data_IF_963088340240
#
_entry.id   IF_963088340240
#
_cell.length_a   1.000
_cell.length_b   1.000
_cell.length_c   1.000
_cell.angle_alpha   90.00
_cell.angle_beta   90.00
_cell.angle_gamma   90.00
#
_symmetry.space_group_name_H-M   'P 1'
#
loop_
_entity.id
_entity.type
_entity.pdbx_description
1 polymer ?
#
# COMPACT_ATOMS: atom_id res chain seq x y z
N UNK A 1 2.85 4.78 1.13
CA UNK A 1 2.71 4.35 2.01
C UNK A 1 3.34 2.85 2.70
N UNK A 2 3.15 1.88 2.01
CA UNK A 2 4.04 0.70 1.98
C UNK A 2 5.70 0.99 2.24
N UNK A 3 6.36 1.37 1.20
CA UNK A 3 7.45 1.50 1.64
C UNK A 3 7.97 2.16 2.53
N UNK A 4 7.39 2.93 3.12
CA UNK A 4 7.44 3.45 4.86
C UNK A 4 7.54 2.71 6.00
N UNK A 5 6.95 1.81 5.63
CA UNK A 5 6.57 0.73 6.91
C UNK A 5 7.62 -0.05 7.69
N UNK A 6 9.10 0.26 7.08
CA UNK A 6 9.79 -0.18 7.75
C UNK A 6 10.38 1.04 8.41
N UNK A 7 10.11 1.95 8.13
CA UNK A 7 10.64 3.23 8.69
C UNK A 7 9.78 3.22 10.09
N UNK A 8 8.09 2.77 9.52
CA UNK A 8 7.08 3.08 10.87
C UNK A 8 7.67 2.31 12.29
N UNK A 9 8.41 0.81 11.75
CA UNK A 9 8.50 0.25 13.04
C UNK A 9 9.90 0.58 13.29
N UNK A 10 10.40 1.52 13.08
CA UNK A 10 11.78 2.00 13.37
C UNK A 10 11.18 2.77 14.97
N UNK A 11 10.52 3.97 14.66
CA UNK A 11 9.63 4.78 15.10
C UNK A 11 9.33 4.09 16.26
N UNK A 12 8.40 2.98 15.95
CA UNK A 12 7.65 2.29 16.69
C UNK A 12 8.25 1.47 18.37
N UNK A 13 9.34 1.21 17.57
CA UNK A 13 10.89 0.27 18.42
C UNK A 13 11.21 1.23 19.14
N UNK A 14 11.47 2.11 18.76
CA UNK A 14 12.44 3.93 19.62
C UNK A 14 11.44 4.36 20.80
N UNK A 15 9.84 4.15 20.56
CA UNK A 15 9.15 4.83 21.42
C UNK A 15 8.90 3.51 22.53
N UNK A 16 8.84 3.66 23.63
CA UNK A 16 8.22 2.65 24.41
C UNK A 16 6.34 2.95 24.70
N UNK A 17 5.58 2.25 24.60
CA UNK A 17 4.12 2.27 24.53
C UNK A 17 3.79 2.97 23.36
N UNK A 18 4.17 3.15 22.31
CA UNK A 18 3.66 4.67 21.08
C UNK A 18 2.18 3.95 20.68
N UNK A 19 1.42 4.95 20.69
CA UNK A 19 0.33 5.29 20.10
C UNK A 19 0.37 6.80 18.78
N UNK A 20 0.10 5.78 17.86
CA UNK A 20 -0.11 6.11 16.48
C UNK A 20 -1.23 6.46 15.59
N UNK A 21 -0.81 8.01 15.31
CA UNK A 21 -2.55 8.56 14.62
C UNK A 21 -1.62 8.38 12.95
N UNK A 22 -2.09 7.77 12.42
CA UNK A 22 -1.93 7.84 10.76
C UNK A 22 -2.84 9.05 10.28
N UNK A 23 -2.51 9.67 9.06
CA UNK A 23 -2.84 11.09 8.37
C UNK A 23 -2.29 10.73 7.08
N UNK A 24 -3.22 10.91 6.23
CA UNK A 24 -3.33 10.85 4.87
C UNK A 24 -4.00 10.60 3.88
N UNK A 25 -4.08 10.10 2.41
CA UNK A 25 -5.07 10.28 1.50
C UNK A 25 -5.46 9.15 1.74
N UNK A 26 -6.82 8.94 1.30
CA UNK A 26 -7.74 6.92 1.83
C UNK A 26 -7.14 6.10 1.92
N UNK A 27 -6.60 5.68 0.48
CA UNK A 27 -5.70 4.52 0.00
C UNK A 27 -4.63 4.23 1.18
N UNK A 28 -3.98 5.62 1.45
CA UNK A 28 -3.18 5.06 2.78
C UNK A 28 -3.19 5.08 4.27
N UNK A 29 -4.40 5.27 4.57
CA UNK A 29 -5.30 4.54 6.12
C UNK A 29 -5.56 3.59 5.61
N UNK A 30 -6.89 2.98 4.49
CA UNK A 30 -7.09 2.05 4.63
C UNK A 30 -6.24 0.73 4.83
N UNK A 31 -5.10 1.02 4.03
CA UNK A 31 -3.63 0.04 4.03
C UNK A 31 -2.83 -0.19 5.51
N UNK A 32 -3.21 1.38 6.52
CA UNK A 32 -2.09 1.43 7.78
C UNK A 32 -2.87 0.77 9.11
N UNK A 33 -4.50 0.89 8.34
CA UNK A 33 -5.76 1.23 9.40
C UNK A 33 -5.48 -0.10 10.63
N UNK A 34 -4.36 -1.05 10.32
CA UNK A 34 -4.62 -2.48 10.72
C UNK A 34 -3.47 -2.63 11.42
N UNK A 35 -2.57 -1.79 11.68
CA UNK A 35 -1.74 -1.36 12.23
C UNK A 35 -1.57 -1.39 13.88
N UNK A 36 -1.02 -2.45 14.74
CA UNK A 36 -1.69 -2.77 16.01
C UNK A 36 -1.21 -1.89 16.97
N UNK A 37 -0.49 -0.58 16.48
CA UNK A 37 -0.34 0.69 17.21
C UNK A 37 -0.86 2.01 17.05
N UNK A 38 -1.93 1.52 15.74
CA UNK A 38 -2.91 2.05 15.50
C UNK A 38 -4.43 3.16 16.52
N UNK A 39 -3.96 3.92 16.99
CA UNK A 39 -5.23 4.38 17.77
C UNK A 39 -6.15 5.31 16.94
N UNK A 40 -5.79 6.18 16.19
CA UNK A 40 -6.81 6.74 15.41
C UNK A 40 -6.09 6.97 13.45
N UNK A 41 -6.80 7.09 12.66
CA UNK A 41 -6.48 7.09 11.19
C UNK A 41 -7.60 8.35 10.74
N UNK A 42 -6.78 9.40 10.21
CA UNK A 42 -7.18 10.59 9.53
C UNK A 42 -7.50 10.82 8.11
N UNK A 43 -8.37 10.72 7.23
CA UNK A 43 -8.21 10.78 5.36
C UNK A 43 -8.09 12.53 5.49
N UNK A 44 -6.94 13.25 5.25
CA UNK A 44 -6.92 14.55 4.51
C UNK A 44 -7.69 14.74 3.50
N UNK A 45 -8.54 15.96 3.54
CA UNK A 45 -8.88 16.90 2.52
C UNK A 45 -8.25 17.76 1.70
N UNK A 46 -8.29 17.69 0.61
CA UNK A 46 -7.37 18.76 -0.87
C UNK A 46 -7.54 19.91 0.03
N UNK A 47 -8.25 20.56 0.40
CA UNK A 47 -8.13 21.84 0.88
C UNK A 47 -7.73 22.66 1.92
N UNK A 48 -6.74 23.67 1.87
CA UNK A 48 -6.10 24.23 2.89
C UNK A 48 -6.86 24.17 4.33
N UNK A 49 -7.88 25.28 3.82
CA UNK A 49 -8.95 25.42 5.48
C UNK A 49 -9.45 24.34 6.25
N UNK A 50 -9.49 23.40 5.43
CA UNK A 50 -9.72 21.69 6.04
C UNK A 50 -8.24 20.78 6.61
N UNK A 51 -7.27 21.50 6.04
CA UNK A 51 -5.60 20.89 6.40
C UNK A 51 -5.72 21.61 8.18
N UNK A 52 -6.19 23.23 8.13
CA UNK A 52 -5.70 23.90 9.24
C UNK A 52 -7.08 22.84 10.38
N UNK A 53 -8.07 23.26 10.03
CA UNK A 53 -9.20 22.55 11.05
C UNK A 53 -8.75 21.07 11.76
N UNK A 54 -8.40 20.18 10.77
CA UNK A 54 -7.79 19.34 10.85
C UNK A 54 -6.40 19.13 12.28
N UNK A 55 -5.83 20.03 11.81
CA UNK A 55 -4.37 19.93 12.58
C UNK A 55 -4.77 20.41 13.68
N UNK A 56 -5.70 21.56 14.47
CA UNK A 56 -6.10 21.71 15.52
C UNK A 56 -6.81 20.89 15.93
N UNK A 57 -7.54 20.01 15.51
CA UNK A 57 -8.93 19.00 16.07
C UNK A 57 -8.29 17.60 16.88
N UNK A 58 -6.95 17.41 16.15
CA UNK A 58 -5.82 16.17 16.37
C UNK A 58 -5.67 16.52 17.43
N UNK A 59 -5.18 17.55 18.56
CA UNK A 59 -4.52 17.66 20.20
C UNK A 59 -3.42 17.57 19.98
N UNK A 60 -2.52 17.21 20.96
CA UNK A 60 -0.82 17.58 21.14
C UNK A 60 -0.72 15.46 20.91
N UNK A 61 0.76 16.10 19.99
CA UNK A 61 1.81 14.95 19.99
C UNK A 61 3.20 14.95 20.56
N UNK A 62 3.76 14.27 21.04
CA UNK A 62 5.13 14.00 21.20
C UNK A 62 5.60 14.47 20.20
N UNK A 63 5.98 13.23 18.97
CA UNK A 63 6.27 13.51 17.68
C UNK A 63 5.00 13.30 16.28
N UNK A 64 6.17 14.17 15.61
CA UNK A 64 5.03 14.24 14.48
C UNK A 64 6.32 14.00 12.83
N UNK A 65 6.29 12.92 12.39
CA UNK A 65 6.73 12.50 11.14
C UNK A 65 5.94 12.33 9.73
N UNK A 66 6.10 13.28 8.92
CA UNK A 66 5.59 13.10 7.54
C UNK A 66 6.74 13.05 6.70
N UNK A 67 6.58 11.90 6.13
CA UNK A 67 7.22 11.03 4.45
C UNK A 67 7.01 11.61 3.23
N UNK A 68 6.44 13.18 3.22
CA UNK A 68 6.28 13.78 2.45
C UNK A 68 6.80 15.06 2.14
N UNK A 69 7.38 15.43 1.53
CA UNK A 69 8.25 16.93 1.40
C UNK A 69 7.39 18.06 0.36
N UNK A 70 5.88 17.61 -0.19
CA UNK A 70 5.05 18.43 -0.42
C UNK A 70 4.49 19.75 0.54
N UNK A 71 4.58 21.05 -0.44
CA UNK A 71 3.88 22.44 0.01
C UNK A 71 2.54 21.92 1.18
N UNK A 72 1.43 21.32 1.21
CA UNK A 72 0.75 20.93 1.74
C UNK A 72 1.06 19.75 3.15
N UNK A 73 1.87 19.38 2.94
CA UNK A 73 2.47 18.47 4.51
C UNK A 73 3.39 19.25 5.45
N UNK A 74 4.28 20.36 4.34
CA UNK A 74 4.66 21.48 4.90
C UNK A 74 4.08 22.44 5.86
N UNK A 75 2.57 23.00 5.43
CA UNK A 75 1.72 23.34 5.89
C UNK A 75 1.03 22.69 7.14
N UNK A 76 0.69 21.70 7.05
CA UNK A 76 -0.04 20.74 8.25
C UNK A 76 1.15 20.87 9.17
N UNK A 77 2.23 20.41 8.76
CA UNK A 77 3.77 20.63 9.64
C UNK A 77 3.66 21.50 10.80
N UNK A 78 3.18 22.96 9.88
CA UNK A 78 2.98 24.21 10.53
C UNK A 78 1.92 24.12 11.73
N UNK A 79 0.88 23.50 11.27
CA UNK A 79 -0.10 23.63 12.31
C UNK A 79 -0.46 22.71 13.12
N UNK A 80 -0.05 21.68 13.12
CA UNK A 80 0.16 20.74 14.27
C UNK A 80 0.61 20.68 15.28
N UNK A 81 -0.38 20.14 16.36
CA UNK A 81 0.61 20.95 17.92
C UNK A 81 1.35 18.86 18.22
N UNK A 82 2.41 19.37 18.35
CA UNK A 82 3.93 18.35 18.45
C UNK A 82 5.18 19.22 19.00
N UNK A 83 5.55 18.07 19.71
CA UNK A 83 7.28 18.58 20.70
C UNK A 83 8.01 18.49 19.29
N UNK A 84 8.23 17.86 18.53
CA UNK A 84 8.95 17.54 17.64
C UNK A 84 8.51 17.45 16.70
N UNK A 85 9.22 17.52 15.13
CA UNK A 85 8.42 17.77 14.32
C UNK A 85 9.41 17.72 13.25
N UNK A 86 9.16 16.16 12.26
CA UNK A 86 10.16 15.55 11.33
C UNK A 86 9.51 16.49 10.30
N UNK A 87 10.24 16.35 9.02
CA UNK A 87 9.66 16.65 7.57
C UNK A 87 10.90 15.49 6.60
N UNK A 88 10.37 14.52 5.89
CA UNK A 88 11.45 13.92 4.85
C UNK A 88 11.61 15.02 3.88
N UNK A 89 13.07 15.50 3.73
CA UNK A 89 13.47 16.43 2.46
C UNK A 89 13.83 15.42 1.21
N UNK A 90 13.30 15.19 0.45
CA UNK A 90 13.41 14.03 -1.40
C UNK A 90 14.99 14.52 -1.43
N UNK A 91 15.83 15.95 -1.54
CA UNK A 91 17.28 16.17 -1.63
C UNK A 91 18.11 15.82 -1.13
N UNK A 92 17.75 15.63 0.26
CA UNK A 92 18.40 15.02 1.29
C UNK A 92 18.88 13.04 0.64
N UNK A 93 17.96 12.97 0.54
CA UNK A 93 18.20 11.44 0.26
C UNK A 93 17.98 10.70 -0.97
N UNK A 94 19.71 11.07 -1.68
CA UNK A 94 19.48 10.32 -2.83
C UNK A 94 19.84 9.01 -3.59
N UNK A 95 19.87 8.84 -4.45
CA UNK A 95 20.65 7.72 -5.21
C UNK A 95 20.58 6.06 -4.65
N UNK A 96 19.36 6.10 -3.52
CA UNK A 96 19.36 4.67 -3.35
C UNK A 96 17.54 4.40 -3.11
N UNK A 97 16.92 3.60 -3.00
CA UNK A 97 15.73 2.70 -3.23
C UNK A 97 14.91 3.36 -2.21
N UNK A 98 13.60 4.12 -2.18
CA UNK A 98 12.68 4.62 -1.45
C UNK A 98 12.60 4.50 -0.19
N UNK A 99 12.51 2.81 0.29
CA UNK A 99 12.19 2.33 1.47
C UNK A 99 13.72 2.73 2.71
N UNK A 100 14.68 2.79 2.07
CA UNK A 100 16.01 3.25 2.43
C UNK A 100 16.37 4.63 2.68
N UNK A 101 15.55 5.61 1.99
CA UNK A 101 15.30 6.91 1.99
C UNK A 101 14.58 6.95 3.18
N UNK A 102 13.41 6.52 3.24
CA UNK A 102 12.65 7.01 4.55
C UNK A 102 13.18 5.94 5.72
N UNK A 103 14.09 5.20 5.46
CA UNK A 103 14.39 4.79 6.73
C UNK A 103 16.04 5.76 7.52
N UNK A 104 16.78 6.00 5.97
CA UNK A 104 17.61 7.08 6.72
C UNK A 104 16.76 8.25 7.03
N UNK A 105 15.72 8.94 6.32
CA UNK A 105 15.46 9.79 7.18
C UNK A 105 14.83 9.75 8.74
N UNK A 106 14.05 8.56 9.01
CA UNK A 106 13.86 8.07 10.63
C UNK A 106 15.39 8.25 11.33
N UNK A 107 16.19 6.96 10.50
CA UNK A 107 17.17 7.42 11.95
C UNK A 107 18.37 8.47 12.20
N UNK A 108 18.47 9.79 11.33
CA UNK A 108 18.74 11.21 11.23
C UNK A 108 17.58 11.74 12.29
N UNK A 109 16.53 11.41 12.08
CA UNK A 109 15.26 12.50 12.88
C UNK A 109 15.14 12.19 14.86
N UNK A 110 15.74 10.46 14.76
CA UNK A 110 15.74 9.99 15.91
C UNK A 110 17.48 10.05 16.51
N UNK A 111 18.02 9.77 15.53
CA UNK A 111 19.89 9.72 16.23
C UNK A 111 20.30 8.17 16.36
N UNK A 112 19.33 7.52 15.79
CA UNK A 112 19.76 6.00 15.50
C UNK A 112 19.99 5.71 14.44
N UNK A 113 20.78 4.49 14.75
CA UNK A 113 21.52 4.02 13.03
C UNK A 113 20.70 2.62 12.82
N UNK A 114 19.67 2.17 12.08
CA UNK A 114 19.32 0.89 11.63
C UNK A 114 19.32 0.83 10.42
N UNK A 115 19.16 -0.36 10.11
CA UNK A 115 18.55 -1.00 8.48
C UNK A 115 17.42 -1.32 8.10
N UNK A 116 16.97 -1.09 7.33
CA UNK A 116 15.66 -1.35 6.49
C UNK A 116 15.05 -2.69 6.64
N UNK A 117 14.31 -2.86 7.53
CA UNK A 117 13.22 -4.15 7.79
C UNK A 117 12.83 -4.73 6.44
N UNK A 118 11.88 -5.46 6.43
CA UNK A 118 11.59 -5.93 5.12
C UNK A 118 9.87 -5.40 5.31
N UNK A 119 9.24 -5.14 4.31
CA UNK A 119 7.64 -4.26 4.37
C UNK A 119 6.70 -5.34 4.89
N UNK A 120 5.93 -4.60 5.75
CA UNK A 120 4.96 -4.89 6.64
C UNK A 120 3.66 -4.76 6.33
N UNK A 121 2.74 -5.11 6.26
CA UNK A 121 1.58 -4.90 6.12
C UNK A 121 0.88 -5.44 7.55
N UNK A 122 -0.45 -4.92 8.14
CA UNK A 122 -1.35 -6.02 8.99
C UNK A 122 -2.93 -6.07 8.53
N UNK A 123 -3.16 -7.17 8.71
CA UNK A 123 -4.11 -7.72 8.13
C UNK A 123 -5.59 -8.01 9.36
N UNK A 124 -6.41 -7.56 8.90
CA UNK A 124 -7.32 -7.92 10.36
C UNK A 124 -7.83 -9.65 10.04
N UNK A 125 -7.76 -10.70 11.31
CA UNK A 125 -7.92 -12.08 11.05
C UNK A 125 -8.63 -12.15 10.85
N UNK A 126 -8.72 -13.05 9.52
CA UNK A 126 -9.71 -13.93 8.95
C UNK A 126 -9.55 -15.39 9.12
N UNK A 127 -10.56 -16.31 9.21
CA UNK A 127 -10.62 -17.35 9.16
C UNK A 127 -9.52 -18.14 8.16
N UNK A 128 -9.15 -18.87 8.10
CA UNK A 128 -8.29 -19.70 7.33
C UNK A 128 -9.30 -20.58 6.37
N UNK A 129 -9.90 -20.13 5.06
CA UNK A 129 -9.95 -21.04 4.16
C UNK A 129 -9.21 -22.31 3.94
N UNK A 130 -10.13 -23.27 3.82
CA UNK A 130 -8.74 -24.32 3.17
C UNK A 130 -8.82 -24.14 1.43
N UNK A 131 -7.59 -23.67 1.49
CA UNK A 131 -7.56 -23.86 -0.31
C UNK A 131 -7.06 -24.78 -0.80
N UNK A 132 -7.67 -25.22 -1.72
CA UNK A 132 -7.40 -26.85 -2.39
C UNK A 132 -6.10 -26.77 -3.56
N UNK A 133 -6.26 -25.29 -3.74
CA UNK A 133 -5.25 -25.08 -4.95
C UNK A 133 -4.48 -23.85 -4.84
N UNK A 134 -3.39 -23.69 -4.91
CA UNK A 134 -2.59 -22.65 -4.93
C UNK A 134 -2.87 -21.71 -5.53
N UNK A 135 -2.68 -20.10 -5.27
CA UNK A 135 -3.77 -18.80 -6.17
C UNK A 135 -2.73 -17.70 -6.75
N UNK A 136 -3.00 -17.79 -8.08
CA UNK A 136 -2.21 -16.67 -8.91
C UNK A 136 -3.06 -15.86 -8.85
N UNK A 137 -2.40 -15.02 -8.56
CA UNK A 137 -2.97 -12.87 -8.72
C UNK A 137 -2.51 -12.72 -9.79
N UNK A 138 -3.24 -11.70 -11.02
CA UNK A 138 -2.64 -11.12 -11.40
C UNK A 138 -3.28 -10.18 -11.87
N UNK A 139 -2.43 -8.48 -11.96
CA UNK A 139 -3.04 -7.46 -11.57
C UNK A 139 -2.52 -6.81 -13.30
N UNK A 140 -3.70 -6.08 -14.06
CA UNK A 140 -3.21 -6.05 -15.22
C UNK A 140 -3.15 -4.27 -15.41
N UNK A 141 -3.39 -3.58 -14.11
CA UNK A 141 -4.19 -2.45 -14.64
C UNK A 141 -2.73 -1.51 -14.67
N UNK A 142 -2.62 -0.13 -14.35
CA UNK A 142 -2.13 0.51 -13.83
C UNK A 142 -2.02 2.05 -14.48
N UNK A 143 -2.46 2.66 -13.29
CA UNK A 143 -2.77 4.29 -12.95
C UNK A 143 -2.33 5.09 -13.95
N UNK A 144 -1.17 4.88 -13.94
CA UNK A 144 -0.23 6.18 -14.67
C UNK A 144 0.36 5.75 -15.97
N UNK A 145 -0.82 5.52 -16.71
CA UNK A 145 -0.72 5.20 -18.33
C UNK A 145 -0.21 3.89 -18.48
N UNK A 146 -0.69 3.62 -19.68
CA UNK A 146 -0.40 2.41 -21.06
C UNK A 146 0.98 1.89 -20.82
N UNK A 147 1.45 2.81 -20.79
CA UNK A 147 3.43 1.79 -21.27
C UNK A 147 3.33 1.29 -20.16
N UNK A 148 3.03 1.26 -18.72
CA UNK A 148 3.15 0.10 -17.79
C UNK A 148 2.18 -1.17 -17.95
N UNK A 149 1.54 -1.17 -18.43
CA UNK A 149 0.86 -2.67 -18.95
C UNK A 149 1.10 -3.20 -19.96
N UNK A 150 0.78 -4.35 -19.21
CA UNK A 150 1.59 -5.59 -20.40
C UNK A 150 -0.07 -5.62 -20.66
N UNK A 151 -0.22 -6.51 -22.28
CA UNK A 151 -1.49 -6.70 -22.62
C UNK A 151 -2.15 -7.81 -22.19
N UNK A 152 -3.36 -7.49 -22.29
CA UNK A 152 -4.29 -8.50 -21.77
C UNK A 152 -4.21 -10.07 -22.06
N UNK A 153 -4.17 -10.12 -23.64
CA UNK A 153 -3.64 -11.35 -24.08
C UNK A 153 -2.32 -11.58 -23.55
N UNK A 154 -1.69 -11.23 -23.15
CA UNK A 154 -0.28 -11.78 -22.53
C UNK A 154 -0.87 -12.69 -20.96
N UNK A 155 -1.42 -11.55 -20.23
CA UNK A 155 -1.78 -11.93 -18.91
C UNK A 155 -2.83 -12.83 -19.02
N UNK A 156 -4.00 -13.15 -20.23
CA UNK A 156 -4.59 -14.84 -20.82
C UNK A 156 -3.59 -15.64 -20.77
N UNK A 157 -2.69 -15.46 -21.57
CA UNK A 157 -1.99 -16.96 -22.08
C UNK A 157 -1.35 -17.63 -21.09
N UNK A 158 -0.64 -16.73 -20.54
CA UNK A 158 -0.12 -16.87 -18.90
C UNK A 158 -1.16 -17.60 -17.34
N UNK A 159 -2.04 -16.58 -17.50
CA UNK A 159 -2.86 -17.30 -16.77
C UNK A 159 -3.51 -18.79 -17.22
N UNK A 160 -4.06 -19.39 -18.29
CA UNK A 160 -4.49 -20.25 -19.03
C UNK A 160 -3.23 -21.08 -18.86
N UNK A 161 -2.05 -20.94 -19.03
CA UNK A 161 -0.70 -22.22 -18.90
C UNK A 161 -0.88 -22.36 -17.25
N UNK A 162 -1.16 -21.95 -16.80
CA UNK A 162 -0.61 -21.98 -15.22
C UNK A 162 -2.10 -22.38 -14.92
N UNK A 163 -3.50 -22.64 -15.01
CA UNK A 163 -4.87 -22.89 -14.69
C UNK A 163 -4.82 -24.52 -14.32
N UNK A 164 -4.18 -25.13 -14.87
CA UNK A 164 -3.92 -26.37 -14.32
C UNK A 164 -3.56 -26.52 -12.91
N UNK A 165 -2.52 -25.42 -12.65
CA UNK A 165 -2.14 -25.85 -11.26
C UNK A 165 -2.27 -24.59 -10.33
N UNK A 166 -3.07 -23.65 -10.41
CA UNK A 166 -3.59 -22.28 -9.63
C UNK A 166 -4.87 -22.18 -10.17
N UNK A 167 -5.77 -21.52 -8.92
CA UNK A 167 -6.83 -21.28 -9.42
C UNK A 167 -6.94 -19.55 -9.26
N UNK A 168 -7.29 -18.96 -10.58
CA UNK A 168 -6.81 -17.66 -10.92
C UNK A 168 -7.60 -16.36 -10.19
N UNK A 169 -7.41 -15.26 -9.53
CA UNK A 169 -7.44 -14.38 -9.61
C UNK A 169 -7.44 -13.19 -10.11
N UNK A 170 -8.17 -12.13 -10.70
CA UNK A 170 -8.06 -11.11 -11.30
C UNK A 170 -8.45 -10.18 -10.63
N UNK A 171 -7.24 -9.04 -10.46
CA UNK A 171 -7.14 -7.70 -9.86
C UNK A 171 -7.65 -6.75 -10.53
N UNK A 172 -7.92 -5.40 -10.35
CA UNK A 172 -8.31 -4.24 -10.47
C UNK A 172 -8.44 -3.63 -9.91
N UNK A 173 -8.24 -2.01 -10.14
CA UNK A 173 -9.10 -0.39 -9.56
C UNK A 173 -10.77 -0.37 -10.20
N UNK A 174 -11.47 0.24 -9.78
CA UNK A 174 -12.51 0.58 -10.36
C UNK A 174 -12.55 1.26 -11.83
N UNK A 175 -11.71 1.60 -12.22
CA UNK A 175 -11.02 2.10 -13.55
C UNK A 175 -10.40 1.35 -14.55
N UNK A 176 -10.52 -0.48 -14.50
CA UNK A 176 -9.85 -1.27 -14.77
C UNK A 176 -10.37 -2.40 -15.04
N UNK A 177 -11.74 -2.37 -14.68
CA UNK A 177 -13.06 -3.40 -15.27
C UNK A 177 -12.53 -4.11 -16.53
N UNK A 178 -12.40 -2.87 -17.53
CA UNK A 178 -12.58 -3.18 -19.11
C UNK A 178 -11.63 -4.29 -19.02
N UNK A 179 -10.37 -4.09 -18.96
CA UNK A 179 -8.98 -5.07 -19.48
C UNK A 179 -9.21 -5.61 -18.54
N UNK A 180 -9.83 -5.92 -17.58
CA UNK A 180 -9.37 -7.25 -16.63
C UNK A 180 -11.33 -8.49 -17.41
N UNK A 181 -12.05 -7.81 -17.88
CA UNK A 181 -13.40 -8.16 -18.49
C UNK A 181 -12.49 -9.31 -20.25
N UNK A 182 -11.74 -7.98 -20.75
CA UNK A 182 -10.73 -8.45 -21.93
C UNK A 182 -10.01 -10.16 -21.39
N UNK A 183 -9.54 -9.54 -19.98
CA UNK A 183 -9.14 -11.25 -19.96
C UNK A 183 -9.65 -12.75 -19.78
N UNK A 184 -10.84 -11.88 -19.09
CA UNK A 184 -11.90 -13.36 -18.47
C UNK A 184 -12.46 -13.57 -19.95
N UNK A 185 -12.43 -12.93 -20.85
CA UNK A 185 -12.74 -13.66 -22.31
C UNK A 185 -12.22 -14.47 -22.79
N UNK A 186 -10.89 -13.40 -22.77
CA UNK A 186 -9.79 -14.73 -23.58
C UNK A 186 -10.14 -15.57 -22.77
N UNK A 187 -9.63 -15.94 -20.95
CA UNK A 187 -9.96 -17.28 -20.50
C UNK A 187 -10.95 -18.49 -20.44
N UNK A 188 -12.46 -17.94 -20.92
CA UNK A 188 -13.32 -18.57 -21.17
C UNK A 188 -12.82 -19.41 -22.67
N UNK A 189 -12.31 -18.28 -23.52
CA UNK A 189 -12.43 -19.08 -24.84
C UNK A 189 -11.34 -20.23 -25.32
N UNK A 190 -10.39 -20.14 -23.74
CA UNK A 190 -9.52 -20.83 -23.93
C UNK A 190 -9.89 -22.15 -22.73
N UNK A 191 -10.94 -21.88 -22.69
CA UNK A 191 -11.90 -23.09 -21.55
C UNK A 191 -11.26 -23.41 -20.03
N UNK A 192 -10.83 -22.06 -19.63
CA UNK A 192 -10.13 -22.01 -17.99
C UNK A 192 -11.63 -21.63 -17.42
N UNK A 193 -11.99 -22.63 -16.19
CA UNK A 193 -12.96 -22.25 -15.08
C UNK A 193 -13.16 -21.71 -14.48
N UNK A 194 -11.52 -21.88 -14.13
CA UNK A 194 -11.29 -21.87 -12.15
C UNK A 194 -10.57 -20.46 -12.39
N UNK A 195 -10.93 -19.53 -12.01
CA UNK A 195 -11.07 -17.83 -12.03
C UNK A 195 -12.03 -16.91 -11.35
N UNK A 196 -11.55 -16.27 -10.76
CA UNK A 196 -12.40 -15.26 -10.10
C UNK A 196 -11.67 -13.55 -10.51
N UNK A 197 -12.70 -12.71 -11.05
CA UNK A 197 -12.80 -11.38 -11.21
C UNK A 197 -13.14 -10.59 -10.23
N UNK A 198 -12.02 -9.98 -9.67
CA UNK A 198 -12.31 -9.30 -8.73
C UNK A 198 -12.36 -7.19 -9.12
N UNK A 199 -12.01 -7.46 -10.26
CA UNK A 199 -11.62 -6.06 -10.56
C UNK A 199 -12.41 -4.87 -10.35
N UNK A 200 -12.35 -3.79 -9.90
CA UNK A 200 -13.77 -2.88 -9.25
C UNK A 200 -14.50 -3.15 -7.97
N UNK A 201 -14.33 -4.80 -7.76
CA UNK A 201 -15.04 -5.14 -6.32
C UNK A 201 -14.71 -5.21 -5.02
N UNK A 202 -13.51 -4.82 -4.89
CA UNK A 202 -12.68 -5.04 -3.58
C UNK A 202 -12.37 -3.56 -2.96
N UNK A 203 -12.24 -3.63 -1.67
CA UNK A 203 -11.97 -2.42 -0.95
C UNK A 203 -10.35 -2.51 -0.54
N UNK A 204 -9.96 -1.37 -0.22
CA UNK A 204 -8.10 -1.80 -0.12
C UNK A 204 -7.64 -2.71 0.81
N UNK A 205 -8.32 -2.35 2.52
CA UNK A 205 -8.18 -4.54 3.03
C UNK A 205 -8.73 -5.64 2.00
N UNK A 206 -9.60 -5.69 1.42
CA UNK A 206 -10.16 -6.80 0.92
C UNK A 206 -8.73 -7.26 -0.06
N UNK A 207 -8.45 -6.22 -0.84
CA UNK A 207 -7.08 -6.32 -1.76
C UNK A 207 -6.21 -6.63 -1.15
N UNK A 208 -5.56 -6.18 0.24
CA UNK A 208 -4.62 -6.60 1.08
C UNK A 208 -4.55 -8.02 1.30
N UNK A 209 -5.78 -8.81 1.97
CA UNK A 209 -6.28 -9.54 2.21
C UNK A 209 -6.04 -10.79 1.06
N UNK A 210 -6.68 -10.80 0.00
CA UNK A 210 -6.36 -11.38 -1.25
C UNK A 210 -4.83 -11.69 -2.01
N UNK A 211 -4.33 -10.52 -1.52
CA UNK A 211 -3.24 -10.75 -1.90
C UNK A 211 -1.84 -11.40 -0.99
N UNK A 212 -2.67 -10.79 -0.12
CA UNK A 212 -1.61 -12.23 1.61
C UNK A 212 -1.93 -13.43 1.29
N UNK A 213 -2.62 -14.05 0.45
CA UNK A 213 -2.96 -15.07 0.79
C UNK A 213 -2.55 -15.91 -0.81
N UNK A 214 -1.87 -15.12 -1.73
CA UNK A 214 -1.44 -15.61 -3.39
C UNK A 214 -0.03 -16.50 -2.93
N UNK A 215 0.12 -17.60 -3.84
CA UNK A 215 1.74 -17.96 -3.78
C UNK A 215 2.18 -17.38 -5.17
N UNK A 216 1.98 -16.93 -6.18
CA UNK A 216 1.90 -16.56 -7.52
C UNK A 216 1.73 -14.98 -7.58
N UNK A 217 2.09 -14.21 -7.83
CA UNK A 217 1.76 -12.07 -8.17
C UNK A 217 2.20 -12.02 -10.02
N UNK A 218 1.56 -12.05 -10.73
CA UNK A 218 1.96 -11.50 -11.63
C UNK A 218 1.25 -9.94 -11.89
N UNK A 219 2.28 -8.55 -11.91
CA UNK A 219 1.58 -7.16 -11.85
C UNK A 219 2.29 -6.62 -12.42
N UNK A 220 2.13 -5.38 -13.18
CA UNK A 220 3.25 -4.47 -13.40
C UNK A 220 3.40 -3.22 -12.62
N UNK A 221 4.44 -2.32 -12.62
CA UNK A 221 4.90 -1.00 -11.68
C UNK A 221 3.10 -0.33 -11.14
N UNK A 222 2.54 -1.09 -9.82
CA UNK A 222 1.51 -0.71 -9.59
C UNK A 222 1.72 -0.46 -7.69
N UNK A 223 0.08 -0.11 -7.03
CA UNK A 223 0.65 -0.09 -5.53
C UNK A 223 0.12 -1.40 -5.10
N UNK A 224 -0.49 -2.37 -6.14
CA UNK A 224 -0.92 -3.87 -5.50
C UNK A 224 0.97 -4.75 -5.67
N UNK A 225 1.88 -3.97 -6.77
CA UNK A 225 3.15 -5.36 -6.74
C UNK A 225 3.38 -4.44 -5.45
N UNK A 226 3.60 -3.31 -4.62
CA UNK A 226 3.95 -2.87 -3.06
C UNK A 226 3.45 -3.85 -2.01
N UNK A 227 2.06 -4.20 -2.11
CA UNK A 227 1.63 -4.55 -1.33
C UNK A 227 1.89 -5.82 -0.93
N UNK A 228 1.67 -6.69 -2.35
CA UNK A 228 2.11 -8.23 -2.37
C UNK A 228 3.53 -8.00 -2.18
N UNK A 229 4.85 -7.51 -1.90
CA UNK A 229 6.53 -6.99 -1.28
C UNK A 229 6.40 -7.18 0.15
N UNK A 230 5.11 -6.89 0.84
CA UNK A 230 4.88 -6.74 2.18
C UNK A 230 4.44 -8.17 2.55
N UNK A 231 4.39 -9.18 2.02
CA UNK A 231 4.04 -10.39 2.45
C UNK A 231 4.76 -11.95 1.87
#
# INVERSE_FOLDING_TARGET
>A
CVMATPAIENIVNFYNGVQITFIGSFVSIEAMKNHPKSVKTVVLDKKYSALYKTAKNLGKFDAFFSFRSSFRTKFLKFFIAAQNKYQFDKNKYINCHQVKKYNDFVNDALSIDTTPRKLKLCMQNQSSDVIQKPLLGINPGASYGSAKRWYPQEFAKVASELSSQYDVIIFGGPGEKDIAMDIEKLLIEKGVSNYQNLAGNTTIPDLINHISKLDLFITGDSGPMHVAAAF
#
